data_IF_695356918645
#
_entry.id   IF_695356918645
#
_cell.length_a   1.000
_cell.length_b   1.000
_cell.length_c   1.000
_cell.angle_alpha   90.00
_cell.angle_beta   90.00
_cell.angle_gamma   90.00
#
_symmetry.space_group_name_H-M   'P 1'
#
loop_
_entity.id
_entity.type
_entity.pdbx_description
1 polymer ?
#
# COMPACT_ATOMS: atom_id res chain seq x y z
N UNK A 1 -20.94 15.65 9.16
CA UNK A 1 -19.51 15.82 9.73
C UNK A 1 -18.61 15.64 10.73
N UNK A 2 -17.93 14.78 10.53
CA UNK A 2 -17.16 13.30 11.48
C UNK A 2 -16.16 14.50 12.00
N UNK A 3 -16.08 14.60 13.14
CA UNK A 3 -15.47 15.22 14.25
C UNK A 3 -13.40 15.21 14.28
N UNK A 4 -12.59 15.47 14.05
CA UNK A 4 -11.37 15.18 14.60
C UNK A 4 -11.17 14.74 16.20
N UNK A 5 -10.73 13.61 15.91
CA UNK A 5 -10.66 13.02 17.46
C UNK A 5 -9.14 13.79 18.10
N UNK A 6 -8.14 13.27 16.96
CA UNK A 6 -6.25 13.51 17.78
C UNK A 6 -6.15 13.60 16.25
N UNK A 7 -4.76 14.52 16.08
CA UNK A 7 -3.89 14.71 15.53
C UNK A 7 -2.53 14.38 16.14
N UNK A 8 -1.74 12.91 14.86
CA UNK A 8 -0.79 12.40 15.54
C UNK A 8 0.05 12.19 14.63
N UNK A 9 1.35 11.38 14.93
CA UNK A 9 2.67 11.22 14.19
C UNK A 9 2.86 9.87 14.33
N UNK A 10 3.02 9.56 13.05
CA UNK A 10 3.51 7.96 13.17
C UNK A 10 4.71 7.49 13.62
N UNK A 11 5.76 8.50 14.18
CA UNK A 11 7.13 8.55 14.62
C UNK A 11 6.99 7.45 15.27
N UNK A 12 8.09 6.61 15.85
CA UNK A 12 8.57 6.08 16.79
C UNK A 12 7.16 4.78 17.09
N UNK A 13 6.75 4.68 16.00
CA UNK A 13 5.78 3.35 15.47
C UNK A 13 5.75 2.77 14.40
N UNK A 14 5.87 1.26 14.85
CA UNK A 14 5.54 0.47 13.66
C UNK A 14 4.59 0.17 13.34
N UNK A 15 4.19 0.49 11.65
CA UNK A 15 3.03 -0.26 11.10
C UNK A 15 3.00 -2.04 11.28
N UNK A 16 1.49 -2.31 11.16
CA UNK A 16 1.49 -3.73 11.01
C UNK A 16 0.53 -4.24 9.49
N UNK A 17 1.33 -5.19 9.05
CA UNK A 17 0.91 -5.23 7.49
C UNK A 17 1.41 -3.98 6.67
N UNK A 18 0.89 -4.32 5.11
CA UNK A 18 1.02 -3.16 4.35
C UNK A 18 -0.10 -1.97 4.33
N UNK A 19 0.34 -0.89 3.45
CA UNK A 19 -0.44 0.56 3.60
C UNK A 19 -2.29 -0.51 2.56
N UNK A 20 -2.14 -0.82 2.09
CA UNK A 20 -3.42 -1.65 1.64
C UNK A 20 -4.00 -2.01 2.29
N UNK A 21 -3.37 -3.12 3.24
CA UNK A 21 -4.14 -3.90 4.43
C UNK A 21 -4.75 -3.03 5.12
N UNK A 22 -4.25 -1.97 5.73
CA UNK A 22 -4.39 -0.74 6.77
C UNK A 22 -5.79 0.25 5.73
N UNK A 23 -6.07 0.43 5.04
CA UNK A 23 -7.37 1.16 4.07
C UNK A 23 -8.48 1.08 5.38
N UNK A 24 -8.69 2.05 5.62
CA UNK A 24 -10.09 2.60 6.48
C UNK A 24 -11.00 1.95 5.61
N UNK A 25 -11.38 1.94 4.68
CA UNK A 25 -12.47 1.36 3.99
C UNK A 25 -12.62 0.31 4.01
N UNK A 26 -11.34 -0.61 3.40
CA UNK A 26 -11.28 -1.70 3.47
C UNK A 26 -11.77 -2.62 4.99
N UNK A 27 -10.68 -1.95 6.07
CA UNK A 27 -11.21 -2.73 7.24
C UNK A 27 -12.61 -2.41 7.95
N UNK A 28 -12.81 -1.06 7.43
CA UNK A 28 -14.04 -0.62 8.36
C UNK A 28 -15.71 -1.42 7.41
N UNK A 29 -15.19 -1.89 6.35
CA UNK A 29 -16.52 -2.33 5.58
C UNK A 29 -16.49 -4.01 5.87
N UNK A 30 -15.48 -4.05 5.75
CA UNK A 30 -14.96 -5.73 6.08
C UNK A 30 -15.73 -5.95 7.33
N UNK A 31 -15.60 -5.58 8.34
CA UNK A 31 -15.50 -5.12 9.96
C UNK A 31 -17.35 -5.05 9.89
N UNK A 32 -18.14 -3.68 9.29
CA UNK A 32 -19.48 -3.87 9.31
C UNK A 32 -20.11 -4.93 8.85
N UNK A 33 -19.74 -5.48 7.28
CA UNK A 33 -20.35 -6.44 6.82
C UNK A 33 -20.97 -7.63 7.63
N UNK A 34 -19.42 -8.29 8.18
CA UNK A 34 -19.28 -9.53 9.15
C UNK A 34 -19.90 -9.44 10.55
N UNK A 35 -19.80 -8.24 11.37
CA UNK A 35 -19.65 -8.03 12.52
C UNK A 35 -21.47 -7.24 12.92
N UNK A 36 -20.93 -6.18 12.31
CA UNK A 36 -21.92 -4.70 12.22
C UNK A 36 -21.94 -3.65 12.25
N UNK A 37 -22.18 -2.46 12.50
CA UNK A 37 -22.46 -1.35 12.45
C UNK A 37 -21.27 -0.97 13.60
N UNK A 38 -21.92 -1.09 14.85
CA UNK A 38 -20.35 -1.08 15.94
C UNK A 38 -19.13 -1.57 16.02
N UNK A 39 -18.57 -2.43 15.32
CA UNK A 39 -17.37 -2.99 14.85
C UNK A 39 -17.01 -2.35 14.27
N UNK A 40 -17.67 -1.76 13.02
CA UNK A 40 -16.94 -0.49 12.25
C UNK A 40 -16.68 0.92 12.73
N UNK A 41 -17.50 1.28 13.78
CA UNK A 41 -17.33 2.52 14.47
C UNK A 41 -15.81 2.28 15.28
N UNK A 42 -15.60 1.10 15.91
CA UNK A 42 -14.51 0.55 16.40
C UNK A 42 -13.05 1.43 16.03
N UNK A 43 -13.02 1.86 14.53
CA UNK A 43 -12.24 2.64 14.09
C UNK A 43 -12.24 4.16 13.59
N UNK A 44 -11.10 4.85 14.01
CA UNK A 44 -11.31 6.32 13.54
C UNK A 44 -10.59 6.02 12.23
N UNK A 45 -11.13 7.04 10.92
CA UNK A 45 -10.44 7.97 10.30
C UNK A 45 -9.23 8.49 10.12
N UNK A 46 -8.47 7.70 9.37
CA UNK A 46 -6.73 7.97 9.12
C UNK A 46 -7.15 9.20 7.77
N UNK A 47 -6.65 10.69 8.11
CA UNK A 47 -6.84 11.61 7.38
C UNK A 47 -5.45 12.07 7.10
N UNK A 48 -4.51 12.86 5.87
CA UNK A 48 -3.52 13.20 6.00
C UNK A 48 -3.45 14.81 6.40
N UNK A 49 -3.03 15.04 6.93
CA UNK A 49 -2.83 16.64 7.90
C UNK A 49 -2.80 17.66 6.59
N UNK A 50 -2.74 19.06 6.54
CA UNK A 50 -2.44 19.57 5.14
C UNK A 50 -1.10 19.73 5.38
N UNK A 51 -0.07 19.47 6.42
CA UNK A 51 1.31 19.68 5.90
C UNK A 51 2.17 18.18 5.69
N UNK A 52 1.19 17.12 5.75
CA UNK A 52 1.79 15.88 5.15
C UNK A 52 2.44 14.98 6.29
N UNK A 53 2.93 15.54 7.11
CA UNK A 53 4.09 14.79 8.63
C UNK A 53 2.83 14.67 9.36
N UNK A 54 1.54 15.01 9.62
CA UNK A 54 0.68 14.25 10.62
C UNK A 54 -0.60 13.58 10.30
N UNK A 55 -1.08 12.92 10.97
CA UNK A 55 -2.68 12.08 10.34
C UNK A 55 -3.03 12.72 11.45
N UNK A 56 -4.40 13.66 10.67
CA UNK A 56 -5.62 13.84 11.76
C UNK A 56 -6.86 12.49 11.47
N UNK A 57 -7.37 11.96 12.95
CA UNK A 57 -8.06 10.89 12.81
C UNK A 57 -9.48 11.37 13.26
N UNK A 58 -10.36 10.86 12.55
CA UNK A 58 -11.84 11.49 12.61
C UNK A 58 -12.44 10.20 13.17
N UNK A 59 -13.37 10.61 14.19
CA UNK A 59 -14.89 10.11 14.25
C UNK A 59 -15.33 9.72 13.34
N UNK A 60 -15.90 8.06 13.49
CA UNK A 60 -16.62 7.37 12.59
C UNK A 60 -18.01 8.32 12.50
N UNK A 61 -18.53 8.76 13.68
CA UNK A 61 -20.35 9.02 13.80
C UNK A 61 -19.48 10.45 14.36
N UNK A 62 -20.81 11.37 13.96
CA UNK A 62 -21.00 12.60 15.14
C UNK A 62 -21.19 12.31 16.76
N UNK A 63 -20.31 13.32 17.38
CA UNK A 63 -20.71 12.66 18.79
C UNK A 63 -19.38 13.57 19.71
N UNK A 64 -19.46 13.93 20.82
CA UNK A 64 -18.85 14.48 21.70
C UNK A 64 -17.80 13.15 22.00
N UNK A 65 -16.21 13.59 21.41
CA UNK A 65 -14.75 12.49 21.67
C UNK A 65 -14.49 13.02 23.21
N UNK A 66 -13.86 11.94 24.38
CA UNK A 66 -13.18 12.55 25.13
C UNK A 66 -12.50 11.31 25.52
N UNK A 67 -11.30 11.69 26.11
CA UNK A 67 -9.80 10.62 26.17
C UNK A 67 -10.04 9.89 27.13
N UNK A 68 -9.76 8.72 27.16
CA UNK A 68 -10.30 7.57 28.70
C UNK A 68 -9.95 8.20 29.83
N UNK A 69 -8.86 9.19 30.04
CA UNK A 69 -8.56 9.60 30.76
C UNK A 69 -9.68 10.36 31.82
N UNK A 70 -10.10 11.20 31.09
CA UNK A 70 -11.17 12.44 31.03
C UNK A 70 -12.54 11.78 31.85
N UNK A 71 -12.93 10.30 31.40
CA UNK A 71 -14.22 9.44 31.89
C UNK A 71 -13.84 9.47 33.74
N UNK A 72 -14.97 8.97 34.37
CA UNK A 72 -15.67 8.76 34.80
C UNK A 72 -14.64 7.04 35.50
N UNK A 73 -14.33 6.80 36.81
CA UNK A 73 -13.94 5.13 36.91
C UNK A 73 -14.89 4.45 36.61
N UNK A 74 -16.68 4.59 36.42
CA UNK A 74 -17.03 3.70 36.53
C UNK A 74 -17.69 3.48 34.71
N UNK A 75 -17.24 4.51 33.78
CA UNK A 75 -17.35 4.95 32.54
C UNK A 75 -16.09 4.53 31.97
N UNK A 76 -15.62 4.72 32.63
CA UNK A 76 -14.05 3.61 32.27
C UNK A 76 -14.17 2.24 32.12
N UNK A 77 -14.56 1.57 33.18
CA UNK A 77 -14.92 0.42 33.09
C UNK A 77 -15.39 -0.24 32.25
N UNK A 78 -17.02 0.65 32.17
CA UNK A 78 -18.02 0.30 31.23
C UNK A 78 -17.29 0.10 29.86
N UNK A 79 -16.86 1.08 29.55
CA UNK A 79 -15.98 1.68 27.99
C UNK A 79 -14.63 0.40 27.86
N UNK A 80 -14.11 0.07 28.81
CA UNK A 80 -13.11 -1.58 28.81
C UNK A 80 -13.69 -2.66 28.93
N UNK A 81 -15.08 -3.01 29.64
CA UNK A 81 -16.07 -3.65 28.72
C UNK A 81 -16.63 -4.02 27.49
N UNK A 82 -16.78 -2.79 27.14
CA UNK A 82 -17.83 -2.97 26.05
C UNK A 82 -16.20 -2.99 24.83
N UNK A 83 -15.13 -2.24 24.97
CA UNK A 83 -14.16 -2.64 24.11
C UNK A 83 -13.52 -4.00 23.74
N UNK A 84 -13.61 -4.58 24.65
CA UNK A 84 -13.37 -5.73 25.18
C UNK A 84 -13.97 -7.03 24.64
N UNK A 85 -15.20 -6.96 24.77
CA UNK A 85 -16.51 -7.51 24.20
C UNK A 85 -16.05 -7.09 22.25
N UNK A 86 -16.05 -6.27 22.40
CA UNK A 86 -16.35 -5.91 20.49
C UNK A 86 -14.48 -6.67 19.78
N UNK A 87 -13.26 -6.19 20.69
CA UNK A 87 -12.13 -6.74 19.78
C UNK A 87 -12.07 -8.54 20.36
N UNK A 88 -12.92 -8.66 21.41
CA UNK A 88 -12.90 -10.31 21.30
C UNK A 88 -13.90 -11.22 20.06
N UNK A 89 -14.98 -10.27 19.78
CA UNK A 89 -15.64 -10.56 18.98
C UNK A 89 -15.10 -10.61 17.53
N UNK A 90 -14.21 -9.86 17.01
CA UNK A 90 -13.36 -9.41 16.10
C UNK A 90 -12.05 -10.29 15.94
N UNK A 91 -11.50 -10.61 17.10
CA UNK A 91 -10.57 -11.80 16.90
C UNK A 91 -11.11 -13.39 16.87
N UNK A 92 -12.05 -13.74 17.38
CA UNK A 92 -12.93 -14.93 17.32
C UNK A 92 -13.13 -14.91 15.90
N UNK A 93 -13.88 -13.94 14.87
CA UNK A 93 -14.12 -13.66 13.67
C UNK A 93 -13.03 -14.35 12.90
N UNK A 94 -11.20 -13.67 13.06
CA UNK A 94 -10.14 -13.89 12.38
C UNK A 94 -9.86 -15.16 12.43
N UNK A 95 -10.49 -15.68 13.91
CA UNK A 95 -10.08 -17.15 14.05
C UNK A 95 -10.83 -18.03 12.89
N UNK A 96 -12.02 -17.86 12.83
CA UNK A 96 -12.81 -18.08 11.93
C UNK A 96 -12.37 -18.48 10.95
N UNK A 97 -11.86 -17.55 10.05
CA UNK A 97 -11.44 -17.01 8.69
C UNK A 97 -9.91 -18.03 8.44
N UNK A 98 -9.15 -17.97 9.89
CA UNK A 98 -8.01 -18.61 9.62
C UNK A 98 -8.17 -20.21 9.55
N UNK A 99 -9.54 -20.91 10.11
CA UNK A 99 -9.48 -22.19 10.00
C UNK A 99 -10.48 -22.55 8.73
N UNK A 100 -11.32 -21.28 7.84
CA UNK A 100 -11.22 -21.99 6.21
C UNK A 100 -10.13 -22.34 5.48
N UNK A 101 -9.37 -21.69 5.79
CA UNK A 101 -7.98 -22.07 5.58
C UNK A 101 -7.77 -21.33 3.70
N UNK A 102 -8.72 -21.42 3.08
CA UNK A 102 -8.17 -20.00 1.81
C UNK A 102 -7.33 -18.81 1.70
N UNK A 103 -6.60 -18.79 1.01
CA UNK A 103 -5.10 -17.90 1.23
C UNK A 103 -6.11 -16.33 1.39
N UNK A 104 -7.20 -16.01 0.76
CA UNK A 104 -7.69 -14.73 0.78
C UNK A 104 -8.41 -14.50 2.70
N UNK A 105 -9.22 -15.81 2.79
CA UNK A 105 -9.28 -15.38 4.14
C UNK A 105 -8.34 -15.53 5.43
N UNK A 106 -7.25 -16.15 4.82
CA UNK A 106 -5.96 -15.72 5.99
C UNK A 106 -5.53 -14.17 5.67
N UNK A 107 -5.43 -13.50 4.86
CA UNK A 107 -5.48 -12.21 4.18
C UNK A 107 -6.50 -11.53 5.50
N UNK A 108 -7.11 -11.34 5.16
CA UNK A 108 -8.24 -10.46 6.27
C UNK A 108 -7.98 -11.26 7.47
N UNK A 109 -8.29 -12.49 7.74
CA UNK A 109 -8.03 -12.83 9.17
C UNK A 109 -6.62 -12.00 9.56
N UNK A 110 -5.64 -11.81 8.96
CA UNK A 110 -4.62 -11.54 9.74
C UNK A 110 -5.17 -9.64 9.45
N UNK A 111 -5.57 -8.84 8.63
CA UNK A 111 -6.09 -7.66 8.79
C UNK A 111 -6.81 -7.38 9.94
N UNK A 112 -7.72 -8.38 10.33
CA UNK A 112 -9.01 -7.76 11.26
C UNK A 112 -8.12 -8.24 12.81
N UNK A 113 -6.79 -8.96 12.60
CA UNK A 113 -6.21 -9.24 13.87
C UNK A 113 -5.40 -8.09 14.11
N UNK A 114 -4.49 -7.02 13.14
CA UNK A 114 -3.77 -6.27 13.00
C UNK A 114 -4.13 -5.30 13.80
N UNK A 115 -6.32 -4.72 13.04
CA UNK A 115 -6.99 -3.64 13.07
C UNK A 115 -7.28 -3.44 14.47
N UNK A 116 -7.32 -4.55 15.77
CA UNK A 116 -7.24 -4.42 16.86
C UNK A 116 -6.05 -3.89 18.03
N UNK A 117 -4.88 -3.66 17.25
CA UNK A 117 -3.61 -3.54 17.37
C UNK A 117 -3.91 -1.91 17.11
N UNK A 118 -3.60 -1.14 18.97
CA UNK A 118 -3.23 -0.04 19.45
C UNK A 118 -1.69 0.15 19.74
N UNK A 119 -0.82 1.17 19.84
CA UNK A 119 0.57 1.50 20.40
C UNK A 119 0.03 1.73 22.20
N UNK A 120 -0.76 2.19 22.63
CA UNK A 120 -0.77 2.13 24.21
C UNK A 120 -2.48 2.67 24.28
N UNK A 121 -3.13 2.07 25.60
CA UNK A 121 -4.21 3.07 25.84
C UNK A 121 -4.23 4.74 26.04
N UNK A 122 -3.53 5.18 25.29
CA UNK A 122 -3.42 6.67 25.07
C UNK A 122 -3.88 7.18 23.82
N UNK A 123 -3.88 6.32 23.03
CA UNK A 123 -4.79 6.24 21.56
C UNK A 123 -6.18 5.54 21.52
N UNK A 124 -6.83 5.32 22.53
CA UNK A 124 -8.50 4.90 22.76
C UNK A 124 -8.84 6.38 23.01
N UNK A 125 -9.98 6.63 22.51
CA UNK A 125 -11.52 7.42 22.96
C UNK A 125 -12.48 6.99 22.97
N UNK A 126 -13.28 8.09 24.07
CA UNK A 126 -14.73 7.57 23.86
C UNK A 126 -15.76 8.25 23.18
N UNK A 127 -16.37 7.93 22.39
CA UNK A 127 -17.22 8.90 21.80
C UNK A 127 -18.75 8.52 22.66
N UNK A 128 -19.71 9.97 22.77
CA UNK A 128 -20.72 9.75 23.69
C UNK A 128 -21.80 9.37 22.68
N UNK A 129 -22.46 8.40 22.57
CA UNK A 129 -23.78 8.01 21.42
C UNK A 129 -24.91 7.75 22.41
N UNK A 130 -26.01 7.85 21.66
CA UNK A 130 -27.31 7.57 22.47
C UNK A 130 -27.44 6.22 23.19
N UNK A 131 -26.70 5.18 22.65
CA UNK A 131 -26.63 3.68 23.40
C UNK A 131 -25.57 3.86 24.22
N UNK A 132 -25.22 5.22 24.62
CA UNK A 132 -23.90 4.96 25.82
C UNK A 132 -22.57 5.43 24.95
N UNK A 133 -21.60 5.08 25.89
CA UNK A 133 -20.23 5.41 25.23
C UNK A 133 -19.70 4.33 24.19
N UNK A 134 -18.87 4.66 22.92
CA UNK A 134 -18.71 3.84 21.76
C UNK A 134 -16.91 3.80 22.28
N UNK A 135 -16.31 3.10 22.24
CA UNK A 135 -14.95 3.11 21.93
C UNK A 135 -14.30 3.01 20.63
N UNK A 136 -13.56 3.95 20.46
CA UNK A 136 -12.79 4.62 18.84
C UNK A 136 -11.59 4.39 18.84
N UNK A 137 -11.01 3.99 17.93
CA UNK A 137 -9.02 3.78 18.45
C UNK A 137 -8.44 4.45 16.97
N UNK A 138 -7.59 5.36 17.93
CA UNK A 138 -6.42 6.05 16.78
C UNK A 138 -5.39 5.41 16.62
N UNK A 139 -4.80 4.97 15.82
CA UNK A 139 -3.49 4.43 15.35
C UNK A 139 -3.69 2.96 15.10
N UNK A 140 -4.27 2.28 15.07
CA UNK A 140 -4.70 1.08 14.72
C UNK A 140 -4.14 0.30 13.47
N UNK A 141 -3.77 -0.65 13.71
CA UNK A 141 -2.87 -1.35 13.29
C UNK A 141 -1.15 -1.05 12.64
N UNK A 142 -0.87 -0.28 14.09
CA UNK A 142 0.49 0.53 14.72
C UNK A 142 0.66 -0.53 15.91
N UNK A 143 2.14 -0.72 16.16
CA UNK A 143 2.51 -1.03 17.38
C UNK A 143 3.53 -0.21 17.84
N UNK A 144 3.96 0.50 19.24
CA UNK A 144 4.76 1.13 20.02
C UNK A 144 6.17 0.48 19.17
N UNK A 145 7.19 1.22 18.59
CA UNK A 145 8.36 0.81 18.99
C UNK A 145 9.23 0.91 19.70
N UNK A 146 9.24 -0.15 20.61
CA UNK A 146 10.19 -0.11 22.34
C UNK A 146 11.94 -0.40 21.93
N UNK A 147 12.02 -0.55 20.64
CA UNK A 147 13.54 -0.50 20.02
C UNK A 147 14.13 0.39 19.14
N UNK A 148 13.49 1.05 18.81
CA UNK A 148 14.01 2.22 17.87
C UNK A 148 14.32 3.62 18.91
N UNK A 149 15.17 3.25 19.66
CA UNK A 149 15.99 4.66 20.14
C UNK A 149 16.37 5.27 18.69
N UNK A 150 15.55 6.82 19.15
CA UNK A 150 15.77 7.50 17.66
C UNK A 150 17.42 8.07 17.55
N UNK A 151 17.91 7.32 16.53
CA UNK A 151 19.30 7.54 16.87
C UNK A 151 19.51 8.88 15.69
N UNK A 152 19.62 9.75 16.19
CA UNK A 152 19.33 10.88 15.61
C UNK A 152 19.27 12.38 16.10
N UNK A 153 18.45 12.23 17.56
CA UNK A 153 18.06 13.37 18.06
C UNK A 153 18.96 14.30 19.08
N UNK A 154 19.79 14.76 18.13
CA UNK A 154 20.23 16.11 19.35
C UNK A 154 18.89 16.86 19.29
N UNK A 155 18.02 16.99 20.10
CA UNK A 155 17.08 17.32 19.99
C UNK A 155 16.98 17.75 21.65
N UNK A 156 17.25 19.00 22.22
CA UNK A 156 17.01 19.59 23.66
C UNK A 156 16.93 18.83 24.28
N UNK A 157 17.76 18.85 25.54
CA UNK A 157 17.63 19.01 27.07
C UNK A 157 16.62 19.13 27.33
N UNK A 158 15.16 18.91 28.05
CA UNK A 158 13.99 18.95 28.68
C UNK A 158 14.56 17.70 30.33
N UNK A 159 14.04 18.78 30.88
CA UNK A 159 14.32 17.75 32.31
C UNK A 159 13.38 16.95 32.68
N UNK A 160 13.45 15.95 32.62
CA UNK A 160 12.52 14.93 33.19
C UNK A 160 11.85 14.98 34.85
N UNK A 161 10.89 15.35 35.46
CA UNK A 161 10.42 15.60 36.33
C UNK A 161 10.78 13.91 36.43
N UNK A 162 10.75 13.91 37.78
CA UNK A 162 11.16 12.23 38.58
C UNK A 162 9.96 11.04 38.32
N UNK A 163 10.13 10.17 37.62
CA UNK A 163 9.36 9.10 38.39
C UNK A 163 10.64 7.95 39.08
N UNK A 164 10.56 8.27 40.48
CA UNK A 164 11.41 6.71 41.65
C UNK A 164 10.64 5.73 41.03
N UNK A 165 11.80 4.93 40.34
CA UNK A 165 11.37 3.62 39.97
C UNK A 165 12.12 3.11 41.24
N UNK A 166 11.41 1.79 41.74
CA UNK A 166 11.74 1.09 42.43
C UNK A 166 12.97 0.10 42.32
N UNK A 167 13.73 -0.07 42.51
CA UNK A 167 15.45 -0.74 41.99
C UNK A 167 14.26 -2.33 42.52
N UNK A 168 14.50 -3.23 41.42
CA UNK A 168 14.76 -4.01 41.93
C UNK A 168 15.93 -4.78 41.25
N UNK A 169 16.62 -5.72 42.13
CA UNK A 169 18.15 -6.37 41.79
C UNK A 169 18.26 -6.34 40.50
N UNK A 170 18.68 -6.09 39.61
CA UNK A 170 19.46 -5.94 38.15
C UNK A 170 20.57 -7.21 38.73
N UNK A 171 19.99 -8.52 38.08
CA UNK A 171 20.55 -9.82 38.25
C UNK A 171 21.63 -9.39 37.02
N UNK A 172 22.79 -8.85 37.11
CA UNK A 172 24.22 -8.83 36.42
C UNK A 172 24.26 -10.57 35.48
N UNK A 173 23.99 -10.32 34.60
CA UNK A 173 24.02 -11.49 33.63
C UNK A 173 25.39 -11.82 33.22
N UNK A 174 26.67 -11.31 33.68
CA UNK A 174 28.08 -10.59 33.32
C UNK A 174 29.39 -11.32 33.54
N UNK A 175 28.68 -12.19 35.15
CA UNK A 175 29.92 -12.86 35.83
C UNK A 175 29.93 -14.48 35.56
N UNK A 176 29.48 -15.18 34.31
CA UNK A 176 29.66 -16.38 33.84
C UNK A 176 30.36 -16.41 33.02
N UNK A 177 31.67 -17.39 32.77
CA UNK A 177 32.67 -17.26 31.70
C UNK A 177 32.01 -17.89 30.62
N UNK A 178 31.54 -19.16 30.82
CA UNK A 178 30.17 -19.66 30.11
C UNK A 178 29.66 -19.04 28.64
N UNK A 179 28.78 -17.97 29.76
CA UNK A 179 28.74 -16.91 29.02
C UNK A 179 29.28 -16.31 27.66
N UNK A 180 30.65 -15.68 27.98
CA UNK A 180 31.52 -14.96 27.18
C UNK A 180 31.91 -16.08 26.41
N UNK A 181 31.51 -17.42 26.50
CA UNK A 181 32.37 -18.58 25.57
C UNK A 181 31.15 -18.58 24.61
N UNK A 182 29.98 -18.39 25.24
CA UNK A 182 29.11 -18.78 23.79
C UNK A 182 28.78 -17.08 23.17
N UNK A 183 29.18 -16.28 23.58
CA UNK A 183 29.11 -15.42 23.13
C UNK A 183 30.15 -15.77 21.80
N UNK A 184 31.59 -15.53 22.29
CA UNK A 184 32.38 -15.61 21.43
C UNK A 184 32.28 -17.46 20.29
N UNK A 185 31.63 -18.21 20.51
CA UNK A 185 30.87 -19.03 19.31
C UNK A 185 30.20 -18.75 18.99
N UNK A 186 29.12 -17.45 19.37
CA UNK A 186 28.08 -16.97 18.37
C UNK A 186 28.92 -16.27 17.72
N UNK A 187 30.26 -15.45 17.67
CA UNK A 187 30.84 -14.54 16.42
C UNK A 187 31.53 -15.74 15.69
N UNK A 188 32.02 -16.58 15.87
CA UNK A 188 32.78 -17.51 15.41
C UNK A 188 31.43 -18.32 14.14
N UNK A 189 30.29 -18.58 14.57
CA UNK A 189 29.49 -19.27 13.69
C UNK A 189 29.43 -17.98 13.02
N UNK A 190 29.04 -17.11 13.42
CA UNK A 190 28.24 -16.12 12.37
C UNK A 190 29.68 -15.38 11.14
N UNK A 191 30.87 -15.73 11.73
CA UNK A 191 32.11 -15.47 10.64
C UNK A 191 31.81 -16.91 9.69
N UNK A 192 32.13 -17.32 9.91
CA UNK A 192 31.92 -18.65 9.18
C UNK A 192 30.73 -18.76 8.26
N UNK A 193 29.37 -18.19 9.17
CA UNK A 193 27.98 -17.93 7.95
C UNK A 193 28.59 -17.22 7.10
N UNK A 194 29.14 -16.19 6.96
CA UNK A 194 29.49 -14.89 6.56
C UNK A 194 30.34 -15.41 5.34
N UNK A 195 31.62 -16.22 5.97
CA UNK A 195 33.01 -16.77 5.27
C UNK A 195 31.88 -17.26 4.00
N UNK A 196 31.08 -18.58 4.82
CA UNK A 196 30.35 -19.21 3.60
C UNK A 196 29.73 -18.71 2.66
N UNK A 197 28.59 -17.53 2.96
CA UNK A 197 28.06 -16.80 2.18
C UNK A 197 29.00 -16.16 1.04
N UNK A 198 30.43 -15.63 1.21
CA UNK A 198 31.26 -15.05 0.25
C UNK A 198 31.79 -15.68 0.07
N UNK A 199 32.11 -16.96 -0.11
CA UNK A 199 32.49 -18.13 -0.61
C UNK A 199 31.50 -18.79 -1.70
N UNK A 200 30.34 -18.29 -1.15
CA UNK A 200 29.19 -18.68 -2.66
C UNK A 200 28.80 -17.89 -3.10
N UNK A 201 29.13 -16.87 -3.29
CA UNK A 201 29.05 -15.13 -3.95
C UNK A 201 30.20 -14.99 -4.78
N UNK A 202 31.64 -15.59 -4.23
CA UNK A 202 33.18 -16.00 -5.01
C UNK A 202 32.58 -16.81 -5.98
N UNK A 203 32.54 -17.56 -5.83
CA UNK A 203 32.40 -18.87 -6.67
C UNK A 203 31.77 -19.12 -8.04
N UNK A 204 30.12 -18.00 -7.89
CA UNK A 204 29.27 -17.22 -9.50
C UNK A 204 30.24 -15.69 -9.87
N UNK A 205 30.95 -15.34 -8.96
CA UNK A 205 31.43 -13.87 -9.17
C UNK A 205 33.09 -14.19 -8.84
N UNK A 206 33.46 -14.94 -10.31
CA UNK A 206 35.04 -15.36 -10.58
C UNK A 206 36.16 -13.70 -10.13
N UNK A 207 36.85 -13.70 -9.19
CA UNK A 207 37.64 -12.23 -8.85
C UNK A 207 38.45 -11.97 -10.09
N UNK A 208 37.72 -12.00 -11.44
CA UNK A 208 39.01 -10.94 -11.99
C UNK A 208 38.75 -9.05 -11.49
N UNK A 209 39.92 -8.53 -11.13
CA UNK A 209 39.76 -7.34 -11.53
C UNK A 209 39.79 -6.65 -12.44
N UNK A 210 38.86 -5.38 -13.04
CA UNK A 210 39.10 -4.55 -13.40
C UNK A 210 38.14 -4.93 -15.06
N UNK A 211 37.29 -5.19 -15.71
CA UNK A 211 36.27 -5.13 -16.94
C UNK A 211 34.73 -5.15 -16.41
N UNK A 212 33.98 -4.14 -17.26
CA UNK A 212 32.87 -4.04 -17.20
C UNK A 212 31.73 -5.42 -17.53
N UNK A 213 32.53 -6.77 -17.90
CA UNK A 213 31.93 -8.06 -18.42
C UNK A 213 31.61 -8.86 -17.26
N UNK A 214 30.63 -7.96 -16.63
CA UNK A 214 30.47 -8.70 -15.07
C UNK A 214 28.84 -9.84 -15.19
N UNK A 215 29.08 -10.49 -16.14
CA UNK A 215 27.98 -11.41 -16.25
C UNK A 215 28.35 -12.56 -17.93
N UNK A 216 28.90 -13.84 -17.31
CA UNK A 216 28.84 -14.75 -18.28
C UNK A 216 27.45 -14.82 -18.34
N UNK A 217 26.80 -14.52 -19.01
CA UNK A 217 25.26 -15.20 -19.51
C UNK A 217 25.51 -16.52 -20.17
N UNK A 218 24.80 -17.78 -19.64
CA UNK A 218 24.71 -18.94 -20.15
C UNK A 218 24.64 -18.63 -21.90
N UNK A 219 25.50 -19.14 -22.72
CA UNK A 219 25.03 -18.96 -24.04
C UNK A 219 23.91 -19.89 -24.34
N UNK A 220 23.48 -21.00 -23.93
CA UNK A 220 22.46 -22.08 -23.44
C UNK A 220 20.81 -20.93 -22.91
N UNK A 221 20.94 -20.26 -21.96
CA UNK A 221 19.81 -19.47 -21.64
C UNK A 221 19.42 -18.45 -22.76
N UNK A 222 20.14 -17.61 -23.25
CA UNK A 222 20.14 -16.73 -24.37
C UNK A 222 19.55 -17.26 -25.52
N UNK A 223 20.57 -18.50 -25.62
CA UNK A 223 19.40 -19.82 -27.16
C UNK A 223 17.95 -19.27 -27.04
N UNK A 224 17.80 -20.38 -25.73
CA UNK A 224 16.20 -21.00 -25.48
C UNK A 224 15.57 -19.97 -25.55
N UNK A 225 15.98 -18.56 -24.73
CA UNK A 225 14.81 -17.10 -25.28
C UNK A 225 14.82 -16.70 -26.39
N UNK A 226 15.98 -16.67 -27.07
CA UNK A 226 15.53 -16.11 -28.63
C UNK A 226 14.44 -16.93 -29.84
N UNK A 227 14.98 -18.23 -29.00
CA UNK A 227 14.03 -19.74 -29.91
C UNK A 227 12.30 -19.32 -29.28
N UNK A 228 12.02 -18.83 -28.05
CA UNK A 228 10.82 -18.84 -27.66
C UNK A 228 9.90 -17.00 -28.29
N UNK A 229 11.00 -16.33 -28.13
CA UNK A 229 10.92 -15.06 -28.90
C UNK A 229 10.19 -15.24 -30.33
N UNK A 230 10.96 -16.26 -31.43
CA UNK A 230 10.82 -16.41 -32.75
C UNK A 230 9.76 -17.15 -32.85
N UNK A 231 9.14 -17.95 -32.14
CA UNK A 231 7.87 -18.99 -31.88
C UNK A 231 6.78 -18.25 -32.14
N UNK A 232 7.06 -16.98 -30.94
CA UNK A 232 5.78 -16.10 -30.64
C UNK A 232 5.49 -15.18 -31.58
N UNK A 233 6.72 -14.84 -32.55
CA UNK A 233 6.96 -14.02 -33.43
C UNK A 233 5.86 -14.29 -34.60
N UNK A 234 6.39 -15.48 -34.97
CA UNK A 234 5.30 -16.78 -36.07
C UNK A 234 3.69 -17.03 -35.99
N UNK A 235 3.60 -17.16 -34.49
CA UNK A 235 2.22 -17.06 -33.93
C UNK A 235 1.60 -15.56 -34.45
N UNK A 236 1.85 -14.77 -34.26
CA UNK A 236 1.39 -13.24 -34.06
C UNK A 236 1.58 -12.92 -35.69
N UNK A 237 2.45 -13.54 -36.73
CA UNK A 237 2.24 -13.14 -38.11
C UNK A 237 0.91 -14.21 -38.83
N UNK A 238 0.70 -15.17 -38.57
CA UNK A 238 -0.36 -16.23 -38.90
C UNK A 238 -1.69 -15.66 -38.57
N UNK A 239 -2.08 -15.50 -37.36
CA UNK A 239 -2.91 -14.86 -36.48
C UNK A 239 -3.65 -13.60 -37.97
N UNK A 240 -2.44 -12.48 -38.01
CA UNK A 240 -2.35 -11.52 -38.83
C UNK A 240 -3.02 -11.91 -40.03
N UNK A 241 -2.69 -12.73 -40.87
CA UNK A 241 -2.87 -13.64 -41.69
C UNK A 241 -4.66 -13.96 -41.87
N UNK A 242 -4.54 -14.72 -40.98
CA UNK A 242 -6.00 -15.39 -40.69
C UNK A 242 -6.63 -14.19 -40.94
N UNK A 243 -6.83 -13.39 -39.52
CA UNK A 243 -8.02 -12.02 -39.60
C UNK A 243 -7.72 -11.37 -41.34
N UNK A 244 -6.54 -10.90 -42.18
CA UNK A 244 -6.87 -10.37 -43.20
C UNK A 244 -7.98 -11.03 -44.41
N UNK A 245 -7.60 -12.49 -44.17
CA UNK A 245 -8.44 -13.47 -44.95
C UNK A 245 -9.78 -13.61 -44.24
N UNK A 246 -10.31 -13.13 -43.51
CA UNK A 246 -11.67 -13.62 -42.66
C UNK A 246 -12.59 -11.86 -42.94
N UNK A 247 -11.41 -10.57 -43.30
CA UNK A 247 -12.12 -9.41 -43.82
C UNK A 247 -12.11 -9.56 -44.67
N UNK A 248 -11.27 -9.99 -45.52
CA UNK A 248 -11.81 -10.24 -47.04
C UNK A 248 -13.28 -11.34 -47.06
N UNK A 249 -13.57 -11.65 -46.77
CA UNK A 249 -14.42 -12.68 -46.86
C UNK A 249 -16.47 -12.32 -46.50
N UNK A 250 -15.92 -11.06 -45.43
CA UNK A 250 -17.08 -10.61 -45.10
C UNK A 250 -16.97 -8.62 -45.90
N UNK A 251 -16.44 -8.38 -47.54
CA UNK A 251 -16.95 -7.75 -47.87
C UNK A 251 -18.59 -7.10 -47.94
N UNK A 252 -19.14 -6.19 -48.03
CA UNK A 252 -20.89 -5.90 -48.44
C UNK A 252 -20.89 -5.68 -49.80
N UNK A 253 -21.14 -6.29 -50.42
CA UNK A 253 -21.67 -5.84 -52.08
C UNK A 253 -22.32 -4.40 -51.99
N UNK A 254 -21.57 -4.10 -52.18
CA UNK A 254 -22.48 -2.14 -52.39
C UNK A 254 -22.98 -2.43 -53.92
N UNK A 255 -24.69 -2.46 -53.53
CA UNK A 255 -25.24 -2.51 -55.26
C UNK A 255 -25.07 -1.47 -55.71
N UNK A 256 -24.27 -1.36 -56.56
CA UNK A 256 -23.84 -0.30 -57.97
C UNK A 256 -25.50 -0.12 -58.64
N UNK A 257 -26.29 1.08 -58.52
CA UNK A 257 -27.58 1.01 -59.19
C UNK A 257 -26.59 2.00 -60.83
N UNK A 258 -27.51 1.14 -62.11
CA UNK A 258 -26.76 1.80 -63.23
C UNK A 258 -27.13 3.36 -63.13
N UNK A 259 -26.27 3.53 -64.14
CA UNK A 259 -25.91 5.18 -64.38
C UNK A 259 -26.95 5.31 -64.90
N UNK A 260 -27.66 6.46 -64.88
CA UNK A 260 -28.82 7.26 -65.54
C UNK A 260 -27.92 8.02 -67.21
N UNK A 261 -28.16 7.57 -68.11
CA UNK A 261 -27.38 8.50 -69.24
C UNK A 261 -28.58 9.86 -69.30
N UNK A 262 -27.83 10.84 -68.63
CA UNK A 262 -28.14 12.42 -69.05
C UNK A 262 -26.71 12.97 -68.94
N UNK A 263 -27.24 13.26 -70.44
CA UNK A 263 -25.59 14.00 -70.97
C UNK A 263 -26.04 15.58 -70.88
N UNK A 264 -25.33 15.34 -69.67
CA UNK A 264 -24.91 16.47 -68.69
C UNK A 264 -23.40 15.97 -68.25
N UNK A 265 -21.93 17.18 -68.41
CA UNK A 265 -21.45 16.49 -67.30
C UNK A 265 -21.43 16.65 -66.08
N UNK A 266 -21.51 15.63 -64.84
CA UNK A 266 -21.95 15.95 -63.65
C UNK A 266 -20.73 17.15 -63.48
N UNK A 267 -21.52 17.74 -62.80
CA UNK A 267 -20.65 18.97 -61.85
C UNK A 267 -19.92 18.47 -60.79
N UNK A 268 -18.69 18.08 -60.67
CA UNK A 268 -18.26 17.34 -59.17
C UNK A 268 -18.87 17.75 -58.34
N UNK A 269 -19.93 17.18 -57.42
CA UNK A 269 -19.78 18.01 -55.95
C UNK A 269 -18.59 18.25 -55.16
N UNK A 270 -18.21 19.55 -55.17
CA UNK A 270 -16.79 19.52 -54.32
C UNK A 270 -17.28 18.71 -53.17
N UNK A 271 -16.99 17.74 -52.13
CA UNK A 271 -16.80 17.43 -50.79
C UNK A 271 -17.72 17.98 -50.20
N UNK A 272 -18.84 18.05 -49.29
CA UNK A 272 -19.64 19.10 -48.53
C UNK A 272 -18.46 18.17 -47.37
N UNK A 273 -17.45 19.05 -46.54
CA UNK A 273 -16.73 18.64 -45.75
C UNK A 273 -17.60 18.81 -44.39
N UNK A 274 -18.45 17.63 -43.92
CA UNK A 274 -19.22 17.41 -42.79
C UNK A 274 -18.09 17.06 -42.20
N UNK A 275 -17.25 17.56 -41.31
CA UNK A 275 -16.74 17.25 -40.30
C UNK A 275 -14.96 17.64 -40.16
N UNK A 276 -15.05 19.40 -40.87
CA UNK A 276 -13.82 20.22 -40.42
C UNK A 276 -14.18 20.61 -39.08
N UNK A 277 -12.79 20.41 -38.13
CA UNK A 277 -13.02 21.09 -37.12
C UNK A 277 -12.84 22.42 -37.73
N UNK A 278 -13.61 23.61 -37.02
CA UNK A 278 -12.86 25.24 -37.74
C UNK A 278 -11.73 25.08 -37.40
N UNK A 279 -11.20 25.96 -38.00
CA UNK A 279 -9.51 26.30 -38.13
C UNK A 279 -9.23 27.32 -36.72
N UNK A 280 -8.75 26.24 -36.18
CA UNK A 280 -7.92 26.65 -34.37
C UNK A 280 -6.88 27.57 -35.22
N UNK A 281 -7.23 28.68 -34.50
CA UNK A 281 -6.15 30.16 -34.55
C UNK A 281 -5.01 29.18 -34.11
N UNK A 282 -3.71 29.77 -34.87
CA UNK A 282 -2.37 29.56 -34.05
C UNK A 282 -2.16 29.54 -32.59
N UNK A 283 -3.01 30.57 -32.11
CA UNK A 283 -2.52 30.81 -30.53
C UNK A 283 -3.58 29.97 -29.62
N UNK A 284 -3.93 29.17 -29.88
CA UNK A 284 -5.35 28.48 -29.20
C UNK A 284 -4.36 27.01 -29.67
N UNK A 285 -4.26 26.59 -31.03
CA UNK A 285 -3.37 25.14 -30.94
C UNK A 285 -2.16 25.50 -29.59
N UNK A 286 -1.17 26.52 -29.80
CA UNK A 286 0.05 26.67 -28.74
C UNK A 286 -0.74 26.33 -27.37
N UNK A 287 -1.39 26.90 -27.13
CA UNK A 287 -2.24 26.78 -25.42
C UNK A 287 -3.03 25.12 -25.40
N UNK A 288 -3.11 24.22 -26.48
CA UNK A 288 -3.48 23.17 -26.54
C UNK A 288 -2.58 22.27 -26.49
N UNK A 289 -1.73 22.35 -27.10
CA UNK A 289 -0.19 21.86 -26.93
C UNK A 289 0.24 21.83 -25.90
N UNK A 290 0.18 23.12 -24.67
CA UNK A 290 0.77 23.37 -23.78
C UNK A 290 0.10 22.39 -22.62
N UNK A 291 -1.13 22.75 -22.38
CA UNK A 291 -2.28 22.08 -21.71
C UNK A 291 -1.63 20.21 -21.77
N UNK A 292 -1.73 19.37 -23.20
CA UNK A 292 -1.38 18.19 -23.73
C UNK A 292 0.25 18.12 -23.16
N UNK A 293 1.12 18.87 -23.03
CA UNK A 293 2.84 18.49 -22.61
C UNK A 293 2.81 18.73 -20.79
N UNK A 294 1.65 19.72 -20.18
CA UNK A 294 1.56 19.96 -19.06
C UNK A 294 0.94 18.28 -18.45
N UNK A 295 0.28 17.70 -19.24
CA UNK A 295 -0.83 16.66 -18.33
C UNK A 295 0.36 15.57 -19.12
N UNK A 296 0.78 15.37 -19.89
CA UNK A 296 1.93 14.79 -19.74
C UNK A 296 2.88 14.58 -19.12
N UNK A 297 3.99 15.62 -18.52
CA UNK A 297 4.62 15.58 -17.41
C UNK A 297 4.50 15.51 -16.32
N UNK A 298 2.90 15.43 -15.64
CA UNK A 298 2.19 15.19 -14.66
C UNK A 298 2.28 13.76 -14.55
N UNK A 299 2.22 13.24 -15.89
CA UNK A 299 1.53 11.25 -15.83
C UNK A 299 2.85 10.74 -15.40
N UNK A 300 4.13 10.97 -16.00
CA UNK A 300 5.34 10.42 -15.74
C UNK A 300 6.56 11.57 -15.59
N UNK A 301 6.79 11.28 -14.58
CA UNK A 301 7.93 11.89 -13.64
C UNK A 301 9.18 11.38 -13.74
N UNK A 302 9.74 10.64 -14.67
CA UNK A 302 10.89 9.37 -15.12
C UNK A 302 11.57 9.86 -16.68
N UNK A 303 11.16 11.16 -16.97
CA UNK A 303 11.87 11.53 -18.01
C UNK A 303 12.63 13.17 -18.25
N UNK A 304 13.52 13.21 -17.88
CA UNK A 304 14.62 14.17 -18.06
C UNK A 304 15.88 13.69 -17.44
N UNK A 305 16.66 13.54 -18.14
CA UNK A 305 18.07 13.66 -18.16
C UNK A 305 19.12 13.05 -18.99
N UNK A 306 19.75 13.43 -20.07
CA UNK A 306 21.27 13.72 -20.78
C UNK A 306 21.72 12.33 -20.97
#
# INVERSE_FOLDING_TARGET
>A
MSSVLATTTSEGLQPLGSAAQRSYELVSGALRDRLGEAHARLLAEPVAAEHGDRIDWHAPVPGRAVPVDGLSPHDRAALGARLSTLTAEILAEAGRLRADGSAEARRLAEVLANAVEVPSDAYIHALQTDAGWQPVLVHWAWRGDAGQSVRGALSGRMPARGAQAASGPVVTVWDNPAWLWLIWLGWFLLAALLALILWLMLHPCGLAPLGPDYCRAEPQAIAAVHTEQDVLQDRVSALQREIALANRSCQPTVPVAPARDTADPPAIPVPERKGALPPVDPPTLLRLAGLAQALYTRVSPWTSSD
#
